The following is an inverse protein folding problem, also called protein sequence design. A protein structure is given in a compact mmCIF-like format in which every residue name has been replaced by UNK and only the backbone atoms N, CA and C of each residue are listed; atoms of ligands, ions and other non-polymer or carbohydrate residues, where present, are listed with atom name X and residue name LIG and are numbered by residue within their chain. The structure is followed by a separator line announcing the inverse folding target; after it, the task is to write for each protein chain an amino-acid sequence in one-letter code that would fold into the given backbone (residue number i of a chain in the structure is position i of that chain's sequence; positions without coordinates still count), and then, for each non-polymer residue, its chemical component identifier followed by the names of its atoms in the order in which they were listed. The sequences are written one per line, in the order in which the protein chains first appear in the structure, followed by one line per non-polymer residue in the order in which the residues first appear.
data_IF_618170635682
#
_entry.id   IF_618170635682
#
_cell.length_a   1.000
_cell.length_b   1.000
_cell.length_c   1.000
_cell.angle_alpha   90.00
_cell.angle_beta   90.00
_cell.angle_gamma   90.00
#
_symmetry.space_group_name_H-M   'P 1'
#
loop_
_entity.id
_entity.type
_entity.pdbx_description
1 polymer ?
#
# COMPACT_ATOMS: atom_id res chain seq x y z
N UNK A 1 73.26 139.13 -19.35
CA UNK A 1 72.35 138.24 -19.92
C UNK A 1 71.39 137.64 -18.82
N UNK A 2 69.90 137.62 -19.72
CA UNK A 2 68.96 137.04 -18.84
C UNK A 2 68.94 135.34 -18.59
N UNK A 3 68.12 134.73 -17.80
CA UNK A 3 67.31 133.64 -17.68
C UNK A 3 67.95 132.79 -15.90
N UNK A 4 66.15 133.19 -15.72
CA UNK A 4 65.25 132.29 -14.46
C UNK A 4 65.53 130.76 -14.11
N UNK A 5 65.56 130.16 -12.74
CA UNK A 5 64.98 129.07 -12.33
C UNK A 5 64.43 128.31 -11.07
N UNK A 6 63.80 127.85 -11.01
CA UNK A 6 63.21 127.90 -9.32
C UNK A 6 63.97 126.41 -8.50
N UNK A 7 63.72 126.80 -7.42
CA UNK A 7 64.25 125.91 -6.46
C UNK A 7 63.72 124.20 -6.28
N UNK A 8 64.63 123.38 -6.25
CA UNK A 8 65.23 121.99 -5.88
C UNK A 8 64.70 121.12 -4.87
N UNK A 9 63.98 122.15 -4.12
CA UNK A 9 63.71 121.27 -3.00
C UNK A 9 62.02 120.63 -2.67
N UNK A 10 61.67 120.70 -3.58
CA UNK A 10 60.25 120.15 -3.57
C UNK A 10 59.65 118.55 -4.02
N UNK A 11 60.99 117.94 -4.89
CA UNK A 11 60.62 117.29 -5.46
C UNK A 11 61.34 115.73 -4.72
N UNK A 12 62.55 116.31 -4.17
CA UNK A 12 62.66 115.05 -2.66
C UNK A 12 61.88 114.91 -1.42
N UNK A 13 61.19 115.86 -1.22
CA UNK A 13 59.90 115.86 -0.14
C UNK A 13 58.99 115.03 -0.28
N UNK A 14 58.26 114.87 -1.92
CA UNK A 14 57.22 114.43 -2.05
C UNK A 14 57.69 112.80 -2.52
N UNK A 15 59.27 112.22 -2.76
CA UNK A 15 59.96 110.91 -2.79
C UNK A 15 59.86 110.59 -0.99
N UNK A 16 60.58 111.10 -0.21
CA UNK A 16 60.03 110.81 1.11
C UNK A 16 58.87 110.57 1.49
N UNK A 17 58.05 111.14 1.65
CA UNK A 17 56.63 110.87 1.49
C UNK A 17 55.89 109.65 1.22
N UNK A 18 56.35 109.90 -0.19
CA UNK A 18 55.89 108.19 -1.11
C UNK A 18 56.39 106.85 -0.55
N UNK A 19 57.67 107.31 -0.33
CA UNK A 19 58.47 106.03 1.01
C UNK A 19 57.72 105.56 2.20
N UNK A 20 57.79 107.13 2.58
CA UNK A 20 56.71 106.71 4.29
C UNK A 20 55.47 105.89 3.71
N UNK A 21 55.13 106.32 2.79
CA UNK A 21 53.34 105.97 2.70
C UNK A 21 53.59 104.49 2.54
N UNK A 22 54.10 103.86 1.64
CA UNK A 22 54.67 102.56 1.61
C UNK A 22 54.95 101.90 2.38
N UNK A 23 56.17 102.06 2.67
CA UNK A 23 56.41 101.18 4.61
C UNK A 23 54.52 101.31 5.27
N UNK A 24 54.42 102.08 5.49
CA UNK A 24 53.76 101.73 6.67
C UNK A 24 52.21 100.90 5.74
N UNK A 25 51.96 100.95 4.55
CA UNK A 25 51.23 100.26 4.01
C UNK A 25 51.36 98.65 3.97
N UNK A 26 52.71 98.67 4.05
CA UNK A 26 53.24 97.17 3.78
C UNK A 26 53.34 96.69 5.46
N UNK A 27 53.67 97.22 6.22
CA UNK A 27 53.58 97.30 7.82
C UNK A 27 51.85 96.93 8.04
N UNK A 28 51.42 97.42 7.61
CA UNK A 28 49.74 97.49 7.95
C UNK A 28 49.02 95.80 7.45
N UNK A 29 49.54 96.01 6.43
CA UNK A 29 48.97 94.37 5.91
C UNK A 29 49.59 93.61 6.06
N UNK A 30 51.39 93.32 6.28
CA UNK A 30 51.80 92.74 7.37
C UNK A 30 51.35 91.84 8.72
N UNK A 31 50.34 93.05 9.32
CA UNK A 31 49.92 92.81 10.47
C UNK A 31 48.52 91.94 10.10
N UNK A 32 47.79 92.63 9.24
CA UNK A 32 46.42 92.03 8.86
C UNK A 32 46.76 90.61 8.31
N UNK A 33 47.55 90.02 7.54
CA UNK A 33 48.03 88.81 7.30
C UNK A 33 48.65 87.95 8.36
N UNK A 34 49.06 88.60 9.17
CA UNK A 34 49.92 88.46 10.01
C UNK A 34 48.59 87.74 11.51
N UNK A 35 47.92 88.23 11.16
CA UNK A 35 46.35 88.30 12.56
C UNK A 35 45.36 87.14 11.55
N UNK A 36 45.52 86.97 10.11
CA UNK A 36 44.58 85.90 9.74
C UNK A 36 45.11 84.85 9.51
N UNK A 37 46.67 84.44 9.71
CA UNK A 37 47.72 83.27 9.64
C UNK A 37 47.46 82.70 10.99
N UNK A 38 47.19 84.30 12.43
CA UNK A 38 47.61 83.31 13.69
C UNK A 38 46.00 83.54 14.33
N UNK A 39 44.90 83.55 13.32
CA UNK A 39 43.62 82.91 13.59
C UNK A 39 43.72 81.44 14.63
N UNK A 40 43.48 81.35 15.66
CA UNK A 40 43.97 80.17 16.13
C UNK A 40 42.38 79.41 15.82
N UNK A 41 42.60 78.14 15.31
CA UNK A 41 40.86 77.86 15.10
C UNK A 41 40.95 76.85 16.32
N UNK A 42 39.93 78.07 17.13
CA UNK A 42 39.45 77.05 18.31
C UNK A 42 38.24 77.02 17.97
N UNK A 43 37.39 75.67 17.12
CA UNK A 43 36.48 74.73 17.07
C UNK A 43 36.22 73.88 16.37
N UNK A 44 37.38 72.77 17.34
CA UNK A 44 37.16 71.39 16.92
C UNK A 44 37.93 70.01 17.66
N UNK A 45 37.72 70.50 19.57
CA UNK A 45 37.51 69.65 20.12
C UNK A 45 36.41 69.02 21.11
N UNK A 46 35.50 69.82 21.11
CA UNK A 46 33.88 69.27 21.60
C UNK A 46 32.99 68.29 21.06
N UNK A 47 33.27 68.62 19.33
CA UNK A 47 32.66 67.67 18.27
C UNK A 47 33.13 66.37 17.86
N UNK A 48 34.49 66.10 18.06
CA UNK A 48 35.02 64.67 17.89
C UNK A 48 34.27 63.42 19.40
N UNK A 49 34.39 63.85 20.99
CA UNK A 49 34.16 63.22 21.99
C UNK A 49 32.40 62.98 21.47
N UNK A 50 31.59 63.91 21.13
CA UNK A 50 29.88 63.87 21.27
C UNK A 50 29.63 62.97 19.39
N UNK A 51 30.64 62.85 18.86
CA UNK A 51 30.41 61.79 17.58
C UNK A 51 31.25 60.31 17.92
N UNK A 52 32.22 60.38 18.97
CA UNK A 52 32.44 58.92 19.63
C UNK A 52 31.26 58.46 20.26
N UNK A 53 31.07 59.22 20.88
CA UNK A 53 29.61 58.56 22.33
C UNK A 53 28.61 57.92 21.09
N UNK A 54 27.89 58.74 20.21
CA UNK A 54 27.18 58.63 19.22
C UNK A 54 27.36 57.08 18.59
N UNK A 55 28.50 56.97 18.05
CA UNK A 55 28.89 55.73 17.59
C UNK A 55 29.05 54.64 18.67
N UNK A 56 29.37 54.43 19.84
CA UNK A 56 29.66 53.49 20.44
C UNK A 56 27.94 53.06 21.06
N UNK A 57 27.27 54.39 21.13
CA UNK A 57 25.81 53.61 21.03
C UNK A 57 25.15 52.97 20.00
N UNK A 58 25.39 53.36 19.05
CA UNK A 58 24.99 52.55 17.40
C UNK A 58 25.62 51.11 17.77
N UNK A 59 26.95 51.22 17.78
CA UNK A 59 27.50 49.76 17.49
C UNK A 59 26.88 49.14 18.68
N UNK A 60 26.44 49.84 20.38
CA UNK A 60 26.11 48.44 21.17
C UNK A 60 24.96 47.90 21.13
N UNK A 61 23.86 49.03 20.22
CA UNK A 61 22.95 48.59 19.45
C UNK A 61 22.74 47.97 18.75
N UNK A 62 23.30 47.78 17.35
CA UNK A 62 23.73 46.55 16.58
C UNK A 62 24.18 45.44 16.92
N UNK A 63 24.97 45.76 18.03
CA UNK A 63 25.39 44.37 18.61
C UNK A 63 24.39 43.53 19.09
N UNK A 64 23.41 44.24 20.15
CA UNK A 64 22.40 43.66 20.82
C UNK A 64 21.16 43.04 19.90
N UNK A 65 20.95 43.92 18.66
CA UNK A 65 20.60 43.78 17.91
C UNK A 65 20.71 42.03 16.81
N UNK A 66 21.91 41.96 16.78
CA UNK A 66 22.74 40.61 16.24
C UNK A 66 22.56 39.77 17.13
N UNK A 67 22.94 40.38 18.69
CA UNK A 67 22.62 38.84 19.43
C UNK A 67 20.85 38.30 19.65
N UNK A 68 19.92 39.33 19.44
CA UNK A 68 18.50 39.17 19.92
C UNK A 68 18.46 38.07 18.56
N UNK A 69 19.02 38.52 17.27
CA UNK A 69 18.66 37.68 16.31
C UNK A 69 19.67 36.29 15.86
N UNK A 70 20.29 36.14 16.21
CA UNK A 70 21.48 34.94 16.71
C UNK A 70 20.56 33.99 17.65
N UNK A 71 19.68 34.74 18.59
CA UNK A 71 19.23 34.11 20.02
C UNK A 71 17.94 33.56 18.69
N UNK A 72 16.93 34.35 18.49
CA UNK A 72 16.09 33.95 17.59
C UNK A 72 16.62 32.69 16.53
N UNK A 73 16.84 32.75 15.61
CA UNK A 73 17.61 31.93 14.76
C UNK A 73 17.92 30.57 15.35
N UNK A 74 18.71 30.72 16.63
CA UNK A 74 19.08 29.55 17.59
C UNK A 74 17.85 28.64 17.74
N UNK A 75 16.71 29.55 18.07
CA UNK A 75 15.87 29.27 18.88
C UNK A 75 14.60 28.30 17.91
N UNK A 76 14.72 28.90 16.70
CA UNK A 76 13.87 28.71 14.88
C UNK A 76 14.83 27.25 14.94
N UNK A 77 16.24 27.41 15.03
CA UNK A 77 17.11 26.02 14.83
C UNK A 77 16.34 24.80 15.68
N UNK A 78 16.51 25.19 16.92
CA UNK A 78 16.20 23.90 17.86
C UNK A 78 15.03 23.77 17.83
N UNK A 79 13.92 24.42 17.42
CA UNK A 79 12.41 24.31 17.17
C UNK A 79 12.26 23.56 15.95
N UNK A 80 13.44 23.81 15.18
CA UNK A 80 12.90 22.68 13.54
C UNK A 80 13.68 21.33 14.02
N UNK A 81 14.75 21.24 14.57
CA UNK A 81 15.17 19.65 15.22
C UNK A 81 14.40 18.90 16.09
N UNK A 82 13.56 19.80 16.68
CA UNK A 82 12.58 19.09 17.78
C UNK A 82 11.82 19.03 17.02
N UNK A 83 11.00 19.32 16.21
CA UNK A 83 10.03 18.96 14.88
C UNK A 83 10.06 18.06 14.26
N UNK A 84 11.35 18.01 13.34
CA UNK A 84 12.01 17.09 12.72
C UNK A 84 11.74 15.54 13.55
N UNK A 85 12.56 15.87 14.47
CA UNK A 85 12.27 14.17 15.36
C UNK A 85 10.91 13.83 15.82
N UNK A 86 10.38 14.68 16.14
CA UNK A 86 8.84 14.15 16.83
C UNK A 86 8.41 13.89 15.17
N UNK A 87 8.61 14.05 14.41
CA UNK A 87 7.95 13.81 13.18
C UNK A 87 8.58 12.31 13.15
N UNK A 88 9.18 12.62 12.68
CA UNK A 88 10.11 11.27 12.45
C UNK A 88 9.92 9.81 13.84
N UNK A 89 9.64 10.28 14.89
CA UNK A 89 9.66 9.05 15.95
C UNK A 89 7.48 8.78 15.08
N UNK A 90 6.90 10.37 15.18
CA UNK A 90 5.65 9.46 14.51
C UNK A 90 5.09 8.54 13.51
N UNK A 91 6.23 9.03 12.18
CA UNK A 91 6.25 8.00 11.41
C UNK A 91 6.78 6.78 11.68
N UNK A 92 7.50 6.19 12.20
CA UNK A 92 8.35 5.41 12.86
C UNK A 92 7.22 4.42 13.43
N UNK A 93 6.48 5.18 14.47
CA UNK A 93 5.33 4.12 15.37
C UNK A 93 4.45 4.21 14.31
N UNK A 94 3.77 4.62 13.16
CA UNK A 94 2.81 4.58 12.30
C UNK A 94 3.33 3.47 11.47
N UNK A 95 4.58 3.24 11.11
CA UNK A 95 4.89 2.58 10.35
C UNK A 95 5.04 1.62 10.80
N UNK A 96 5.27 0.80 12.20
CA UNK A 96 5.35 -0.13 12.93
C UNK A 96 3.88 -0.43 12.76
N UNK A 97 2.72 0.25 13.31
CA UNK A 97 1.94 0.18 13.44
C UNK A 97 0.95 -0.73 12.00
N UNK A 98 1.65 -0.29 10.88
CA UNK A 98 0.77 -0.34 9.73
C UNK A 98 1.71 -2.19 9.35
N UNK A 99 2.74 -2.10 9.73
CA UNK A 99 3.44 -2.91 9.45
C UNK A 99 3.19 -4.67 10.25
N UNK A 100 2.64 -3.92 11.64
CA UNK A 100 2.17 -4.90 12.33
C UNK A 100 0.64 -5.54 11.65
N UNK A 101 -0.51 -4.48 11.53
CA UNK A 101 -1.76 -4.72 10.92
C UNK A 101 -1.06 -5.77 9.78
N UNK A 102 -0.63 -5.02 9.19
CA UNK A 102 -0.47 -6.08 7.64
C UNK A 102 0.03 -7.51 7.82
N UNK A 103 1.14 -7.89 8.73
CA UNK A 103 1.34 -8.76 9.16
C UNK A 103 0.21 -10.06 9.69
N UNK A 104 -0.60 -8.65 10.77
CA UNK A 104 -1.37 -9.59 11.54
C UNK A 104 -2.67 -10.22 10.05
N UNK A 105 -3.02 -8.96 9.54
CA UNK A 105 -4.36 -9.24 8.27
C UNK A 105 -3.75 -10.95 7.67
N UNK A 106 -2.47 -10.60 7.00
CA UNK A 106 -2.02 -11.31 5.71
C UNK A 106 -1.59 -12.75 6.60
N UNK A 107 -1.33 -13.18 8.21
CA UNK A 107 -1.76 -14.35 8.85
C UNK A 107 -2.66 -14.78 9.05
N UNK A 108 -3.37 -14.58 9.30
CA UNK A 108 -5.28 -14.27 9.34
C UNK A 108 -5.68 -15.13 8.17
N UNK A 109 -5.31 -13.74 6.79
CA UNK A 109 -6.23 -14.26 5.20
C UNK A 109 -5.19 -15.82 5.01
N UNK A 110 -4.38 -16.31 5.48
CA UNK A 110 -3.68 -17.34 4.53
C UNK A 110 -3.95 -18.19 6.00
N UNK A 111 -4.06 -18.21 7.14
CA UNK A 111 -5.09 -19.27 7.66
C UNK A 111 -6.68 -19.22 7.28
N UNK A 112 -7.09 -18.54 6.72
CA UNK A 112 -8.32 -18.53 6.18
C UNK A 112 -8.76 -19.21 5.12
N UNK A 113 -7.62 -19.24 4.34
CA UNK A 113 -7.62 -19.24 2.94
C UNK A 113 -7.03 -21.19 2.82
N UNK A 114 -6.20 -21.61 4.06
CA UNK A 114 -5.19 -22.68 4.43
C UNK A 114 -6.84 -23.79 4.62
N UNK A 115 -7.64 -22.94 5.77
CA UNK A 115 -9.24 -23.47 6.22
C UNK A 115 -9.84 -23.87 4.77
N UNK A 116 -10.32 -22.64 4.00
CA UNK A 116 -10.98 -23.10 2.97
C UNK A 116 -10.46 -23.99 1.69
N UNK A 117 -9.16 -24.25 1.73
CA UNK A 117 -8.55 -25.25 0.88
C UNK A 117 -8.82 -26.40 1.62
N UNK A 118 -8.60 -26.86 2.44
CA UNK A 118 -8.91 -28.05 3.43
C UNK A 118 -10.18 -28.57 3.17
N UNK A 119 -11.55 -27.39 3.64
CA UNK A 119 -12.62 -27.66 3.10
C UNK A 119 -12.91 -28.01 1.65
N UNK A 120 -12.32 -27.28 0.54
CA UNK A 120 -12.53 -27.79 -0.70
C UNK A 120 -11.82 -29.00 -1.14
N UNK A 121 -10.85 -29.49 -0.22
CA UNK A 121 -10.31 -30.80 -0.39
C UNK A 121 -10.95 -31.87 0.34
N UNK A 122 -11.48 -31.30 0.99
CA UNK A 122 -12.63 -32.83 1.64
C UNK A 122 -13.93 -32.84 1.08
N UNK A 123 -14.41 -31.75 0.48
CA UNK A 123 -15.49 -31.63 -0.35
C UNK A 123 -15.23 -32.70 -2.07
N UNK A 124 -13.93 -32.18 -2.13
CA UNK A 124 -13.40 -33.25 -3.58
C UNK A 124 -13.17 -34.65 -3.04
N UNK A 125 -12.72 -34.69 -1.82
CA UNK A 125 -12.54 -36.39 -1.59
C UNK A 125 -13.90 -37.00 -1.98
N UNK A 126 -15.10 -36.48 -1.05
CA UNK A 126 -16.06 -36.85 -1.10
C UNK A 126 -17.45 -37.01 -2.65
N UNK A 127 -16.86 -35.69 -3.50
CA UNK A 127 -16.98 -36.32 -4.86
C UNK A 127 -16.48 -37.16 -5.43
N UNK A 128 -15.20 -37.62 -5.58
CA UNK A 128 -14.14 -38.80 -6.02
C UNK A 128 -14.96 -40.02 -5.39
N UNK A 129 -15.26 -40.24 -3.94
CA UNK A 129 -16.00 -41.36 -4.06
C UNK A 129 -17.34 -41.30 -4.14
N UNK A 130 -18.13 -40.46 -4.10
CA UNK A 130 -19.66 -40.41 -5.20
C UNK A 130 -19.42 -41.23 -6.68
N UNK A 131 -18.48 -40.08 -7.27
CA UNK A 131 -18.16 -41.04 -8.42
C UNK A 131 -17.94 -42.28 -8.71
N UNK A 132 -16.94 -42.63 -7.87
CA UNK A 132 -16.16 -44.08 -7.86
C UNK A 132 -17.60 -44.72 -7.74
N UNK A 133 -18.47 -44.63 -6.57
CA UNK A 133 -19.66 -45.21 -6.42
C UNK A 133 -20.47 -45.13 -7.17
N UNK A 134 -20.57 -44.03 -7.91
CA UNK A 134 -21.76 -44.14 -9.22
C UNK A 134 -20.85 -44.56 -10.51
N UNK A 135 -20.19 -44.84 -10.80
CA UNK A 135 -19.30 -45.77 -11.79
C UNK A 135 -19.54 -47.33 -11.40
N UNK A 136 -19.57 -47.63 -9.90
CA UNK A 136 -19.68 -49.06 -10.08
C UNK A 136 -21.43 -49.24 -10.30
N UNK A 137 -21.98 -48.46 -10.17
CA UNK A 137 -23.85 -48.48 -10.31
C UNK A 137 -24.02 -48.21 -11.44
N UNK A 138 -23.34 -47.38 -12.32
CA UNK A 138 -23.83 -47.18 -14.00
C UNK A 138 -23.17 -48.85 -14.24
N UNK A 139 -21.86 -49.29 -14.19
CA UNK A 139 -21.58 -50.44 -14.75
C UNK A 139 -22.86 -51.29 -14.79
N UNK A 140 -23.11 -51.54 -13.59
CA UNK A 140 -24.01 -52.72 -12.55
C UNK A 140 -25.48 -52.82 -13.43
N UNK A 141 -26.27 -51.20 -13.59
CA UNK A 141 -26.84 -50.91 -14.16
C UNK A 141 -27.13 -51.07 -16.16
N UNK A 142 -26.20 -50.88 -16.76
CA UNK A 142 -26.02 -51.17 -18.02
C UNK A 142 -25.88 -52.70 -17.97
N UNK A 143 -25.30 -53.57 -17.15
CA UNK A 143 -25.23 -55.41 -17.38
C UNK A 143 -26.63 -55.41 -17.11
N UNK A 144 -27.21 -55.25 -16.25
CA UNK A 144 -28.64 -55.53 -15.83
C UNK A 144 -29.50 -55.55 -17.19
N UNK A 145 -29.45 -53.83 -18.04
CA UNK A 145 -30.13 -53.27 -19.12
C UNK A 145 -29.63 -54.80 -20.59
N UNK A 146 -28.64 -54.47 -20.41
CA UNK A 146 -27.97 -55.34 -21.37
C UNK A 146 -28.94 -56.90 -21.67
N UNK A 147 -28.92 -57.68 -19.90
CA UNK A 147 -29.43 -58.75 -20.38
C UNK A 147 -30.90 -58.53 -20.47
N UNK A 148 -31.47 -57.79 -19.79
CA UNK A 148 -32.97 -57.17 -20.27
C UNK A 148 -33.49 -57.13 -21.83
N UNK A 149 -32.36 -56.23 -22.40
CA UNK A 149 -32.78 -56.18 -24.29
C UNK A 149 -32.72 -57.81 -24.42
N UNK A 150 -31.74 -58.25 -24.07
CA UNK A 150 -31.60 -59.69 -25.09
C UNK A 150 -32.79 -61.15 -24.59
N UNK A 151 -33.79 -61.39 -25.92
CA UNK A 151 -34.65 -62.00 -25.36
C UNK A 151 -34.41 -63.49 -24.64
N UNK A 152 -33.34 -64.05 -24.85
CA UNK A 152 -33.04 -65.36 -24.35
C UNK A 152 -32.54 -65.45 -23.36
N UNK A 153 -31.95 -64.02 -22.91
CA UNK A 153 -31.39 -63.97 -21.64
C UNK A 153 -32.52 -63.43 -20.53
N UNK A 154 -33.56 -62.64 -20.71
CA UNK A 154 -34.58 -62.47 -19.96
C UNK A 154 -35.26 -63.94 -19.84
N UNK A 155 -35.45 -64.74 -20.51
CA UNK A 155 -35.71 -66.13 -20.70
C UNK A 155 -35.36 -67.14 -19.56
N UNK A 156 -33.49 -66.78 -19.62
CA UNK A 156 -33.12 -67.89 -18.58
C UNK A 156 -33.02 -67.01 -16.93
N UNK A 157 -33.02 -65.46 -16.92
CA UNK A 157 -33.64 -64.65 -15.90
C UNK A 157 -35.04 -64.92 -15.13
N UNK A 158 -35.54 -65.32 -16.17
CA UNK A 158 -36.99 -65.81 -15.12
C UNK A 158 -37.10 -67.23 -14.80
N UNK A 159 -36.40 -68.27 -15.56
CA UNK A 159 -35.85 -69.69 -14.99
C UNK A 159 -35.36 -69.50 -14.06
N UNK A 160 -34.13 -68.71 -13.76
CA UNK A 160 -33.25 -68.80 -12.41
C UNK A 160 -34.11 -68.37 -11.54
N UNK A 161 -34.53 -66.67 -11.32
CA UNK A 161 -35.38 -66.64 -10.29
C UNK A 161 -36.49 -67.77 -9.50
N UNK A 162 -37.17 -67.77 -10.92
CA UNK A 162 -38.24 -69.64 -10.17
C UNK A 162 -37.54 -70.57 -9.46
N UNK A 163 -36.27 -71.17 -10.20
CA UNK A 163 -35.59 -72.08 -9.78
C UNK A 163 -35.40 -71.44 -8.71
N UNK A 164 -34.96 -70.64 -8.04
CA UNK A 164 -34.18 -69.78 -6.41
C UNK A 164 -35.49 -69.98 -5.54
N UNK A 165 -36.92 -69.18 -6.22
CA UNK A 165 -38.19 -69.21 -5.37
C UNK A 165 -38.51 -70.26 -5.16
N UNK A 166 -38.16 -71.84 -5.84
CA UNK A 166 -38.46 -73.08 -5.71
C UNK A 166 -38.03 -73.81 -5.14
N UNK A 167 -36.56 -73.75 -4.97
CA UNK A 167 -35.83 -74.26 -3.93
C UNK A 167 -35.87 -73.89 -2.52
N UNK A 168 -35.94 -72.41 -2.48
CA UNK A 168 -36.05 -72.19 -1.01
C UNK A 168 -37.53 -72.37 -0.54
N UNK A 169 -38.65 -72.18 -1.26
CA UNK A 169 -39.47 -72.40 -0.99
C UNK A 169 -40.47 -73.75 -0.51
N UNK A 170 -39.52 -74.83 -1.25
CA UNK A 170 -40.35 -76.57 -1.19
C UNK A 170 -39.01 -77.35 -1.31
N UNK A 171 -39.56 -78.71 -0.77
CA UNK A 171 -38.40 -79.48 -0.85
C UNK A 171 -37.79 -80.25 -1.72
N UNK A 172 -37.10 -80.53 -1.94
CA UNK A 172 -36.63 -81.38 -3.18
C UNK A 172 -37.27 -82.27 -3.94
N UNK A 173 -38.01 -82.80 -2.91
CA UNK A 173 -38.58 -84.19 -3.88
C UNK A 173 -40.17 -83.27 -3.89
N UNK A 174 -40.25 -82.47 -4.02
CA UNK A 174 -42.36 -81.59 -4.45
C UNK A 174 -41.80 -80.87 -5.47
N UNK A 175 -40.28 -80.81 -6.27
CA UNK A 175 -40.51 -79.80 -7.62
C UNK A 175 -39.61 -80.94 -8.52
N UNK A 176 -39.79 -80.27 -9.37
CA UNK A 176 -38.93 -81.01 -10.72
C UNK A 176 -38.73 -79.86 -11.70
N UNK A 177 -37.24 -79.78 -12.12
CA UNK A 177 -36.94 -78.69 -13.02
C UNK A 177 -36.82 -79.29 -14.59
N UNK A 178 -37.59 -78.31 -15.95
CA UNK A 178 -37.23 -78.89 -17.11
C UNK A 178 -37.76 -80.01 -17.73
N UNK A 179 -38.84 -80.49 -17.17
CA UNK A 179 -39.57 -81.44 -17.08
C UNK A 179 -40.45 -81.75 -18.32
N UNK A 180 -40.36 -82.97 -19.03
CA UNK A 180 -41.00 -82.80 -20.38
C UNK A 180 -42.61 -83.65 -20.15
N UNK A 181 -43.34 -83.36 -20.61
CA UNK A 181 -44.87 -83.34 -20.05
C UNK A 181 -44.97 -84.81 -21.21
N UNK A 182 -45.95 -85.65 -21.29
CA UNK A 182 -46.58 -86.89 -22.40
C UNK A 182 -47.04 -85.97 -23.57
N UNK A 183 -46.82 -84.90 -23.67
CA UNK A 183 -47.31 -83.83 -24.98
C UNK A 183 -46.27 -83.45 -25.63
N UNK A 184 -44.97 -83.61 -25.14
CA UNK A 184 -44.32 -83.55 -26.03
C UNK A 184 -43.51 -81.91 -25.43
N UNK A 185 -44.35 -80.84 -24.75
CA UNK A 185 -44.01 -79.61 -24.29
C UNK A 185 -43.33 -79.89 -22.87
N UNK A 186 -42.27 -79.22 -23.02
CA UNK A 186 -41.19 -78.81 -21.87
C UNK A 186 -41.93 -77.49 -20.75
N UNK A 187 -41.32 -77.89 -19.53
CA UNK A 187 -42.10 -76.79 -18.68
C UNK A 187 -40.68 -76.70 -18.05
N UNK A 188 -40.97 -74.76 -17.54
CA UNK A 188 -39.79 -74.78 -16.44
C UNK A 188 -39.61 -75.69 -15.13
N UNK A 189 -40.83 -75.62 -14.65
CA UNK A 189 -41.06 -76.29 -13.18
C UNK A 189 -42.38 -76.98 -12.93
N UNK A 190 -42.15 -78.27 -12.98
CA UNK A 190 -43.94 -78.72 -12.31
C UNK A 190 -43.41 -79.27 -10.49
N UNK A 191 -44.89 -78.60 -9.64
CA UNK A 191 -44.68 -79.23 -8.56
C UNK A 191 -45.35 -79.95 -8.59
N UNK A 192 -45.05 -81.36 -7.73
CA UNK A 192 -45.41 -82.21 -7.27
C UNK A 192 -46.42 -82.18 -5.70
N UNK A 193 -47.55 -82.17 -6.02
CA UNK A 193 -48.29 -82.15 -4.99
C UNK A 193 -49.55 -83.66 -4.93
N UNK A 194 -49.81 -83.91 -3.75
CA UNK A 194 -50.47 -85.36 -3.34
C UNK A 194 -52.17 -84.70 -3.87
N UNK A 195 -52.42 -85.23 -4.42
CA UNK A 195 -54.35 -85.33 -4.46
C UNK A 195 -55.20 -85.42 -4.17
N UNK A 196 -56.17 -84.24 -4.06
CA UNK A 196 -56.43 -82.70 -4.71
C UNK A 196 -55.68 -81.74 -4.39
N UNK A 197 -54.73 -81.11 -5.55
CA UNK A 197 -55.20 -80.72 -6.51
C UNK A 197 -54.09 -81.17 -7.82
N UNK A 198 -52.95 -82.27 -7.23
CA UNK A 198 -52.26 -82.82 -8.22
C UNK A 198 -50.89 -82.37 -8.33
N UNK A 199 -50.42 -82.49 -9.79
CA UNK A 199 -49.36 -82.12 -10.21
C UNK A 199 -49.43 -80.46 -11.08
N UNK A 200 -48.70 -79.32 -10.80
CA UNK A 200 -48.85 -78.46 -10.95
C UNK A 200 -47.71 -77.82 -11.91
N UNK A 201 -48.10 -77.19 -13.16
CA UNK A 201 -47.03 -77.13 -13.97
C UNK A 201 -46.92 -75.32 -14.07
N UNK A 202 -45.92 -74.77 -14.15
CA UNK A 202 -45.10 -73.43 -14.04
C UNK A 202 -44.69 -73.08 -15.59
N UNK A 203 -44.42 -71.98 -15.57
CA UNK A 203 -43.83 -71.91 -17.06
C UNK A 203 -43.04 -70.13 -16.16
N UNK A 204 -41.62 -69.79 -16.57
CA UNK A 204 -41.22 -68.84 -15.83
C UNK A 204 -41.60 -67.66 -17.03
N UNK A 205 -42.07 -66.56 -17.02
CA UNK A 205 -41.81 -65.63 -18.50
C UNK A 205 -41.83 -64.21 -17.56
N UNK A 206 -40.50 -63.40 -17.94
CA UNK A 206 -40.57 -62.34 -17.42
C UNK A 206 -41.04 -61.01 -18.31
N UNK A 207 -41.84 -60.01 -17.20
CA UNK A 207 -42.90 -59.20 -18.06
C UNK A 207 -42.25 -57.81 -18.23
N UNK A 208 -41.54 -57.73 -19.05
CA UNK A 208 -40.69 -56.21 -18.91
C UNK A 208 -41.23 -54.91 -19.02
N UNK A 209 -42.45 -55.34 -19.41
CA UNK A 209 -43.32 -53.78 -19.26
C UNK A 209 -44.25 -53.59 -17.93
N UNK A 210 -44.00 -54.53 -16.79
CA UNK A 210 -44.27 -54.58 -15.31
C UNK A 210 -42.88 -54.39 -14.55
N UNK A 211 -42.03 -54.57 -15.23
CA UNK A 211 -40.78 -53.77 -14.15
C UNK A 211 -40.27 -52.77 -14.56
N UNK A 212 -40.85 -52.40 -15.88
CA UNK A 212 -40.12 -50.87 -16.12
C UNK A 212 -41.19 -49.75 -15.13
N UNK A 213 -42.29 -50.16 -15.17
CA UNK A 213 -43.58 -49.41 -14.29
C UNK A 213 -43.07 -49.03 -13.09
N UNK A 214 -42.53 -50.07 -12.44
CA UNK A 214 -41.91 -50.07 -11.09
C UNK A 214 -40.54 -49.18 -10.55
#
# INVERSE_FOLDING_TARGET
MIATAAPSGSLDLLLVLLAIGGTLLALGLGVVLARFLMQPAVVEDEAGDRRQEMLEIELARLLKNQEELKGRLSGIGENQVQQSQAINKTLNERLDGVSQRLSNNMTEQTKKTAESLGKLNERLSVIDEAQKNLTGLSTEFLKLQDILNNKQARGAFGEIQLNDLVTNALPPSAYSFQTTLGNGKRADCIVLLPNPPGPIVIDAKFPLDAYHAL
#
